data_IF_350352120190
#
_entry.id   IF_350352120190
#
_cell.length_a   1.000
_cell.length_b   1.000
_cell.length_c   1.000
_cell.angle_alpha   90.00
_cell.angle_beta   90.00
_cell.angle_gamma   90.00
#
_symmetry.space_group_name_H-M   'P 1'
#
loop_
_entity.id
_entity.type
_entity.pdbx_description
1 polymer ?
#
# COMPACT_ATOMS: atom_id res chain seq x y z
N UNK A 1 -11.34 -41.91 24.88
CA UNK A 1 -10.96 -41.11 23.83
C UNK A 1 -9.45 -41.12 24.04
N UNK A 2 -8.70 -41.72 23.07
CA UNK A 2 -7.24 -42.55 23.20
C UNK A 2 -6.39 -41.00 23.32
N UNK A 3 -5.04 -40.79 24.28
CA UNK A 3 -4.61 -39.90 23.82
C UNK A 3 -4.16 -39.28 22.85
N UNK A 4 -2.98 -40.44 21.92
CA UNK A 4 -2.85 -40.03 21.07
C UNK A 4 -3.57 -39.52 19.93
N UNK A 5 -4.84 -39.88 19.77
CA UNK A 5 -6.01 -38.92 18.89
C UNK A 5 -6.17 -37.31 19.37
N UNK A 6 -5.86 -37.32 20.84
CA UNK A 6 -6.49 -35.61 21.64
C UNK A 6 -4.97 -35.22 20.83
N UNK A 7 -3.94 -35.78 20.93
CA UNK A 7 -2.69 -34.71 20.31
C UNK A 7 -2.84 -34.58 18.94
N UNK A 8 -3.20 -35.55 18.03
CA UNK A 8 -3.35 -35.31 16.86
C UNK A 8 -3.59 -34.46 16.28
N UNK A 9 -5.46 -34.46 16.65
CA UNK A 9 -5.90 -33.22 16.73
C UNK A 9 -5.36 -32.03 16.82
N UNK A 10 -4.76 -31.86 17.88
CA UNK A 10 -4.29 -30.40 18.32
C UNK A 10 -3.26 -29.85 17.63
N UNK A 11 -2.16 -30.88 17.27
CA UNK A 11 -1.09 -30.86 15.76
C UNK A 11 -1.77 -30.03 14.46
N UNK A 12 -2.71 -30.66 14.47
CA UNK A 12 -3.56 -30.33 13.50
C UNK A 12 -4.25 -29.11 13.07
N UNK A 13 -4.81 -28.73 14.22
CA UNK A 13 -5.34 -27.58 14.69
C UNK A 13 -3.64 -26.21 14.52
N UNK A 14 -2.93 -26.22 15.21
CA UNK A 14 -1.42 -25.77 15.29
C UNK A 14 -0.61 -25.29 13.75
N UNK A 15 -0.88 -26.22 13.09
CA UNK A 15 -0.21 -26.47 11.49
C UNK A 15 -1.33 -25.85 10.06
N UNK A 16 -2.59 -26.08 11.13
CA UNK A 16 -3.71 -25.21 10.16
C UNK A 16 -3.26 -23.44 10.57
N UNK A 17 -3.11 -23.14 11.79
CA UNK A 17 -2.92 -21.89 11.83
C UNK A 17 -1.45 -21.35 11.15
N UNK A 18 -0.40 -21.82 11.51
CA UNK A 18 0.78 -21.46 10.92
C UNK A 18 0.28 -21.44 9.41
N UNK A 19 0.12 -22.46 8.39
CA UNK A 19 -0.25 -22.43 7.11
C UNK A 19 -1.20 -21.51 6.82
N UNK A 20 -1.84 -20.87 7.28
CA UNK A 20 -2.70 -19.76 7.32
C UNK A 20 -2.03 -18.30 7.72
N UNK A 21 -1.03 -18.26 8.90
CA UNK A 21 0.17 -17.31 8.61
C UNK A 21 1.12 -16.85 7.86
N UNK A 22 1.41 -17.85 7.21
CA UNK A 22 2.32 -18.44 6.73
C UNK A 22 2.21 -17.59 5.34
N UNK A 23 1.09 -18.20 5.07
CA UNK A 23 0.23 -17.85 3.37
C UNK A 23 0.26 -16.24 3.19
N UNK A 24 0.13 -15.67 4.50
CA UNK A 24 -0.34 -13.86 4.81
C UNK A 24 1.18 -13.61 4.99
N UNK A 25 2.13 -14.17 5.17
CA UNK A 25 3.49 -13.63 5.20
C UNK A 25 3.79 -13.76 3.90
N UNK A 26 3.73 -14.60 2.87
CA UNK A 26 3.93 -15.61 1.71
C UNK A 26 3.43 -14.41 1.04
N UNK A 27 2.39 -13.67 0.79
CA UNK A 27 1.80 -13.11 0.17
C UNK A 27 2.09 -11.55 0.37
N UNK A 28 2.96 -11.17 1.71
CA UNK A 28 3.36 -9.89 2.25
C UNK A 28 5.20 -10.07 1.33
N UNK A 29 5.57 -11.33 1.44
CA UNK A 29 6.96 -11.29 1.10
C UNK A 29 7.26 -11.73 -0.21
N UNK A 30 6.25 -12.11 -0.90
CA UNK A 30 6.44 -11.99 -2.63
C UNK A 30 6.75 -10.88 -2.54
N UNK A 31 7.64 -10.92 -4.30
CA UNK A 31 7.74 -9.37 -4.61
C UNK A 31 6.27 -9.55 -5.50
N UNK A 32 5.36 -8.92 -4.66
CA UNK A 32 3.81 -8.61 -5.38
C UNK A 32 4.31 -7.93 -6.18
N UNK A 33 4.02 -7.86 -7.53
CA UNK A 33 4.62 -7.43 -8.92
C UNK A 33 5.02 -6.05 -8.66
N UNK A 34 5.48 -5.18 -8.81
CA UNK A 34 5.78 -3.92 -8.26
C UNK A 34 4.28 -3.22 -9.76
N UNK A 35 4.04 -2.22 -9.35
CA UNK A 35 2.73 -1.60 -10.61
C UNK A 35 3.80 -1.45 -11.60
N UNK A 36 3.51 -1.26 -12.91
CA UNK A 36 3.84 -0.92 -14.15
C UNK A 36 4.47 0.21 -13.88
N UNK A 37 5.77 0.43 -14.76
CA UNK A 37 6.05 1.96 -15.51
C UNK A 37 4.95 2.76 -15.81
N UNK A 38 3.67 2.08 -16.40
CA UNK A 38 2.34 3.03 -17.12
C UNK A 38 1.82 3.26 -15.92
N UNK A 39 1.32 2.66 -14.52
CA UNK A 39 0.63 3.06 -13.45
C UNK A 39 1.98 3.85 -12.58
N UNK A 40 2.85 3.61 -12.99
CA UNK A 40 3.99 4.49 -11.54
C UNK A 40 4.19 5.96 -12.29
N UNK A 41 3.93 5.88 -13.65
CA UNK A 41 3.88 7.42 -14.25
C UNK A 41 2.18 7.82 -14.10
N UNK A 42 1.53 7.10 -13.65
CA UNK A 42 -0.06 8.00 -13.83
C UNK A 42 0.11 8.42 -12.10
N UNK A 43 0.75 7.72 -11.00
CA UNK A 43 0.38 7.86 -9.68
C UNK A 43 1.45 9.40 -9.66
N UNK A 44 2.31 9.30 -10.15
CA UNK A 44 3.96 10.58 -10.69
C UNK A 44 2.67 11.64 -10.79
N UNK A 45 1.84 11.72 -12.46
CA UNK A 45 0.46 12.74 -12.96
C UNK A 45 -0.12 12.92 -11.77
N UNK A 46 -0.62 12.32 -10.83
CA UNK A 46 -1.25 12.70 -10.04
C UNK A 46 -0.94 13.59 -8.78
N UNK A 47 0.13 12.93 -8.72
CA UNK A 47 0.81 13.24 -7.18
C UNK A 47 1.79 14.94 -7.90
N UNK A 48 1.68 15.14 -8.81
CA UNK A 48 2.19 16.22 -9.80
C UNK A 48 0.79 17.25 -9.76
N UNK A 49 -0.56 16.80 -10.13
CA UNK A 49 -1.68 17.61 -9.82
C UNK A 49 -2.15 18.23 -8.74
N UNK A 50 -1.60 16.89 -8.18
CA UNK A 50 -2.37 17.55 -6.90
C UNK A 50 -1.56 18.76 -6.38
N UNK A 51 0.09 18.57 -6.41
CA UNK A 51 0.67 19.30 -5.78
C UNK A 51 0.44 20.56 -6.55
N UNK A 52 0.80 20.91 -7.96
CA UNK A 52 -0.02 21.98 -8.90
C UNK A 52 -1.18 22.43 -7.95
N UNK A 53 -2.67 22.08 -7.55
CA UNK A 53 -3.37 22.73 -7.18
C UNK A 53 -3.16 23.36 -5.28
N UNK A 54 -2.73 22.67 -4.31
CA UNK A 54 -2.26 22.76 -3.39
C UNK A 54 -1.08 24.48 -3.44
N UNK A 55 -0.26 24.55 -4.35
CA UNK A 55 0.35 25.36 -4.66
C UNK A 55 0.02 26.57 -4.96
N UNK A 56 -1.22 26.59 -5.67
CA UNK A 56 -2.20 27.66 -6.13
C UNK A 56 -3.00 28.00 -5.00
N UNK A 57 -3.27 27.26 -4.01
CA UNK A 57 -4.06 27.43 -2.22
C UNK A 57 -2.41 28.23 -1.58
N UNK A 58 -1.27 27.57 -1.40
CA UNK A 58 -0.84 28.26 -0.40
C UNK A 58 0.73 28.18 -0.98
N UNK A 59 1.02 28.97 -2.23
CA UNK A 59 2.65 28.94 -2.34
C UNK A 59 3.49 29.45 -1.68
N UNK A 60 4.74 28.94 -1.88
CA UNK A 60 6.09 28.86 -0.62
C UNK A 60 6.33 27.45 -0.13
N UNK A 61 5.69 26.97 -0.33
CA UNK A 61 5.95 25.29 0.40
C UNK A 61 5.62 24.09 -1.18
N UNK A 62 7.23 23.43 -0.54
CA UNK A 62 7.17 22.08 -1.67
C UNK A 62 6.10 20.94 -1.72
N UNK A 63 5.23 20.86 -1.50
CA UNK A 63 3.89 20.22 -2.08
C UNK A 63 4.11 18.90 -2.44
N UNK A 64 5.04 18.66 -3.69
CA UNK A 64 5.47 17.44 -4.28
C UNK A 64 6.29 16.75 -2.99
N UNK A 65 7.07 17.29 -2.36
CA UNK A 65 7.69 16.87 -0.69
C UNK A 65 6.64 16.11 -0.13
N UNK A 66 5.79 16.79 0.40
CA UNK A 66 4.51 16.49 1.36
C UNK A 66 4.21 15.69 1.19
N UNK A 67 3.57 15.49 -0.26
CA UNK A 67 2.47 14.55 -1.05
C UNK A 67 3.29 13.29 -1.04
N UNK A 68 4.63 13.19 -0.90
CA UNK A 68 5.74 11.88 -1.22
C UNK A 68 5.48 11.20 0.39
N UNK A 69 5.93 12.33 1.09
CA UNK A 69 6.22 12.02 2.18
C UNK A 69 4.98 11.23 3.01
N UNK A 70 3.87 11.76 2.66
CA UNK A 70 2.52 11.03 2.98
C UNK A 70 2.45 9.82 2.61
N UNK A 71 2.78 9.57 1.15
CA UNK A 71 2.79 8.14 0.47
C UNK A 71 3.75 7.14 1.02
N UNK A 72 5.05 7.65 1.52
CA UNK A 72 5.77 7.20 1.87
C UNK A 72 5.39 6.85 3.80
N UNK A 73 4.92 7.11 4.59
CA UNK A 73 4.26 7.09 5.51
C UNK A 73 3.02 6.45 5.51
N UNK A 74 2.14 6.41 4.86
CA UNK A 74 1.12 5.71 4.65
C UNK A 74 1.00 3.83 4.24
N UNK A 75 2.09 4.26 2.99
CA UNK A 75 2.08 2.96 1.47
C UNK A 75 3.29 2.52 2.36
N UNK A 76 4.31 2.90 2.80
CA UNK A 76 5.47 2.46 2.83
C UNK A 76 6.65 2.32 1.28
N UNK A 77 5.77 3.35 0.69
CA UNK A 77 6.87 3.31 -0.63
C UNK A 77 8.16 4.63 -0.63
N UNK A 78 9.02 3.52 -1.22
CA UNK A 78 10.25 4.74 -1.69
C UNK A 78 10.29 5.53 -2.69
N UNK A 79 9.53 4.70 -3.63
CA UNK A 79 9.78 5.29 -5.30
C UNK A 79 8.46 4.69 -6.06
N UNK A 80 7.45 5.77 -6.48
CA UNK A 80 6.80 4.84 -7.01
C UNK A 80 6.46 3.59 -8.03
N UNK A 81 7.89 3.48 -8.53
CA UNK A 81 7.90 2.01 -9.03
C UNK A 81 7.96 1.16 -7.94
N UNK A 82 7.87 1.49 -6.82
CA UNK A 82 8.11 -0.05 -5.79
C UNK A 82 6.80 -0.36 -4.90
N UNK A 83 5.24 0.85 -5.63
CA UNK A 83 4.25 0.76 -5.06
C UNK A 83 3.96 -0.62 -5.75
N UNK A 84 3.64 -1.70 -4.59
CA UNK A 84 2.52 -2.69 -4.96
C UNK A 84 1.41 -2.79 -5.84
N UNK A 85 1.26 -3.80 -6.49
CA UNK A 85 0.05 -4.06 -7.44
C UNK A 85 -1.24 -4.10 -6.53
N UNK A 86 -1.58 -4.89 -5.31
CA UNK A 86 -2.46 -4.51 -4.60
C UNK A 86 -2.20 -3.46 -3.80
N UNK A 87 -1.77 -2.73 -3.56
CA UNK A 87 -1.52 -0.67 -3.03
C UNK A 87 -1.91 -0.06 -3.84
N UNK A 88 -2.05 -0.19 -5.22
CA UNK A 88 -2.40 0.53 -6.54
C UNK A 88 -3.26 1.52 -6.63
N UNK A 89 -4.55 0.57 -6.20
CA UNK A 89 -5.93 1.23 -5.74
C UNK A 89 -6.14 2.46 -4.76
N UNK A 90 -5.31 2.08 -3.83
CA UNK A 90 -5.53 2.81 -2.29
C UNK A 90 -4.69 4.02 -2.44
N UNK A 91 -3.80 3.57 -3.33
CA UNK A 91 -2.80 4.98 -3.80
C UNK A 91 -3.67 6.16 -4.66
N UNK A 92 -3.99 5.89 -5.43
CA UNK A 92 -5.16 6.26 -6.48
C UNK A 92 -6.28 7.43 -5.61
N UNK A 93 -6.90 6.30 -4.83
CA UNK A 93 -8.19 6.21 -4.23
C UNK A 93 -7.40 7.80 -2.99
N UNK A 94 -6.79 7.34 -2.27
CA UNK A 94 -5.90 8.46 -1.39
C UNK A 94 -5.67 9.64 -2.25
N UNK A 95 -5.19 9.87 -3.01
CA UNK A 95 -4.53 11.10 -4.08
C UNK A 95 -6.03 11.87 -4.18
N UNK A 96 -6.82 11.01 -4.95
CA UNK A 96 -7.79 11.69 -5.75
C UNK A 96 -8.88 12.59 -4.12
N UNK A 97 -9.07 11.91 -3.22
CA UNK A 97 -9.91 12.21 -1.97
C UNK A 97 -8.82 13.37 -1.37
N UNK A 98 -7.83 13.46 -1.38
CA UNK A 98 -7.33 14.79 -0.68
C UNK A 98 -7.18 15.85 -1.87
N UNK A 99 -7.43 15.97 -3.65
CA UNK A 99 -7.49 16.72 -4.51
C UNK A 99 -8.99 16.97 -4.07
N UNK A 100 -9.98 16.47 -4.16
CA UNK A 100 -11.13 16.74 -3.61
C UNK A 100 -11.35 17.85 -2.81
N UNK A 101 -10.80 17.05 -1.39
CA UNK A 101 -10.72 17.92 -0.35
C UNK A 101 -10.19 19.31 -0.43
N UNK A 102 -9.37 18.92 -1.44
CA UNK A 102 -8.30 20.36 -1.38
C UNK A 102 -8.79 21.14 -2.43
N UNK A 103 -9.95 20.80 -3.21
CA UNK A 103 -10.53 21.94 -4.15
C UNK A 103 -11.80 22.44 -4.31
N UNK A 104 -12.53 22.24 -2.83
CA UNK A 104 -13.47 22.92 -2.03
C UNK A 104 -12.95 24.20 -1.33
#
# INVERSE_FOLDING_TARGET
MDTAARVIKEVRGQLGDVHVRLGVLEDHLHPAASITDAQATEVSNQVKSLAELLTGKQAGKNHYQGIFAELYRRFGVSSYKLIRQEQYSAVLSFLEEWRVASSG
#
